data_IF_839322113518
#
_entry.id   IF_839322113518
#
_cell.length_a   1.000
_cell.length_b   1.000
_cell.length_c   1.000
_cell.angle_alpha   90.00
_cell.angle_beta   90.00
_cell.angle_gamma   90.00
#
_symmetry.space_group_name_H-M   'P 1'
#
loop_
_entity.id
_entity.type
_entity.pdbx_description
1 polymer ?
#
# COMPACT_ATOMS: atom_id res chain seq x y z
N UNK A 1 34.35 -2.23 -24.03
CA UNK A 1 32.83 -2.81 -24.54
C UNK A 1 31.86 -1.93 -23.46
N UNK A 2 31.10 -0.89 -24.19
CA UNK A 2 29.63 -0.27 -24.09
C UNK A 2 28.54 -0.95 -24.23
N UNK A 3 28.14 -1.52 -23.09
CA UNK A 3 26.63 -1.38 -23.61
C UNK A 3 26.04 -0.73 -22.23
N UNK A 4 25.62 0.49 -22.74
CA UNK A 4 24.23 1.13 -21.65
C UNK A 4 23.16 0.87 -22.12
N UNK A 5 22.34 0.32 -20.92
CA UNK A 5 21.19 -0.14 -21.07
C UNK A 5 20.90 1.55 -20.58
N UNK A 6 19.27 1.96 -21.13
CA UNK A 6 18.44 3.04 -20.52
C UNK A 6 18.28 2.71 -18.89
N UNK A 7 18.75 3.97 -18.20
CA UNK A 7 18.25 4.26 -16.87
C UNK A 7 17.03 5.29 -17.75
N UNK A 8 15.97 4.21 -18.01
CA UNK A 8 14.74 5.42 -17.65
C UNK A 8 14.38 6.15 -16.85
N UNK A 9 14.15 7.31 -17.30
CA UNK A 9 14.10 8.32 -15.92
C UNK A 9 12.74 7.78 -14.82
N UNK A 10 13.33 7.65 -13.90
CA UNK A 10 12.35 6.66 -12.82
C UNK A 10 11.80 8.82 -12.29
N UNK A 11 10.25 8.32 -13.07
CA UNK A 11 10.17 9.86 -12.52
C UNK A 11 9.42 9.29 -10.85
N UNK A 12 10.23 10.51 -9.83
CA UNK A 12 9.95 9.74 -8.62
C UNK A 12 8.67 9.39 -7.71
N UNK A 13 8.09 8.30 -7.62
CA UNK A 13 7.47 7.69 -7.11
C UNK A 13 6.85 8.46 -6.32
N UNK A 14 5.32 8.89 -6.04
CA UNK A 14 5.06 9.73 -4.76
C UNK A 14 4.60 8.93 -4.07
N UNK A 15 5.11 8.94 -2.58
CA UNK A 15 4.12 8.26 -1.13
C UNK A 15 3.72 9.02 -0.74
N UNK A 16 2.78 8.76 -0.13
CA UNK A 16 1.71 8.99 0.48
C UNK A 16 1.56 8.54 2.15
N UNK A 17 1.49 8.86 3.11
CA UNK A 17 1.67 8.13 4.65
C UNK A 17 0.71 8.96 5.06
N UNK A 18 -0.53 8.70 4.96
CA UNK A 18 -2.01 9.22 5.81
C UNK A 18 -1.81 8.78 7.21
N UNK A 19 -2.04 9.43 8.09
CA UNK A 19 -3.06 9.28 9.16
C UNK A 19 -4.04 8.86 10.09
N UNK A 20 -5.05 8.81 8.32
CA UNK A 20 -6.59 8.67 8.87
C UNK A 20 -7.02 7.71 7.76
N UNK A 21 -8.16 7.21 7.76
CA UNK A 21 -8.94 6.29 6.86
C UNK A 21 -9.74 7.47 5.76
N UNK A 22 -9.72 8.64 6.16
CA UNK A 22 -10.59 9.60 5.20
C UNK A 22 -8.82 10.64 4.23
N UNK A 23 -7.65 11.05 4.68
CA UNK A 23 -6.95 11.28 4.29
C UNK A 23 -6.78 9.69 3.03
N UNK A 24 -6.35 8.70 3.73
CA UNK A 24 -6.22 7.72 2.46
C UNK A 24 -7.21 7.55 1.25
N UNK A 25 -8.41 7.61 1.63
CA UNK A 25 -9.38 7.56 0.83
C UNK A 25 -9.05 8.97 -0.49
N UNK A 26 -9.19 10.20 0.22
CA UNK A 26 -8.64 11.21 -0.88
C UNK A 26 -7.12 10.97 -1.37
N UNK A 27 -6.12 10.59 -0.96
CA UNK A 27 -5.39 10.48 -1.58
C UNK A 27 -5.24 9.17 -2.96
N UNK A 28 -6.38 8.61 -2.82
CA UNK A 28 -6.52 7.48 -3.83
C UNK A 28 -7.79 7.94 -4.58
N UNK A 29 -8.53 8.88 -3.83
CA UNK A 29 -9.47 9.67 -5.60
C UNK A 29 -8.43 10.70 -5.88
N UNK A 30 -7.18 11.28 -5.39
CA UNK A 30 -6.93 12.39 -6.35
C UNK A 30 -5.63 11.79 -7.39
N UNK A 31 -5.63 10.22 -7.15
CA UNK A 31 -4.63 9.72 -7.72
C UNK A 31 -5.10 8.20 -7.68
N UNK A 32 -5.84 7.74 -8.63
CA UNK A 32 -6.65 6.39 -8.74
C UNK A 32 -5.46 5.55 -8.95
N UNK A 33 -4.15 5.80 -9.78
CA UNK A 33 -3.48 4.67 -10.55
C UNK A 33 -2.62 4.69 -9.22
N UNK A 34 -2.70 5.28 -7.59
CA UNK A 34 -2.06 4.89 -6.82
C UNK A 34 -2.60 3.35 -6.20
N UNK A 35 -1.13 2.85 -5.71
CA UNK A 35 -1.29 1.83 -4.87
C UNK A 35 -1.78 1.74 -3.48
N UNK A 36 -2.40 0.75 -3.36
CA UNK A 36 -2.84 1.02 -1.31
C UNK A 36 -1.89 -0.21 -1.05
N UNK A 37 -1.04 0.64 -0.17
CA UNK A 37 -0.01 -0.52 0.48
C UNK A 37 0.05 -0.76 2.16
N UNK A 38 -0.20 -2.55 2.79
CA UNK A 38 -0.38 -2.42 4.35
C UNK A 38 1.26 -2.93 4.01
N UNK A 39 1.92 -4.06 4.75
CA UNK A 39 3.10 -4.76 4.83
C UNK A 39 3.52 -5.07 3.59
N UNK A 40 3.53 -4.59 2.23
CA UNK A 40 4.07 -4.88 0.65
C UNK A 40 4.72 -6.01 0.73
N UNK A 41 4.04 -7.53 1.49
CA UNK A 41 4.71 -8.44 1.34
C UNK A 41 4.34 -9.20 -0.39
N UNK A 42 3.09 -9.09 -0.80
CA UNK A 42 2.78 -9.49 -2.40
C UNK A 42 2.83 -8.60 -3.29
N UNK A 43 2.98 -6.93 -2.94
CA UNK A 43 3.19 -5.73 -3.76
C UNK A 43 4.68 -6.04 -4.56
N UNK A 44 5.72 -5.84 -3.17
CA UNK A 44 7.13 -6.16 -3.36
C UNK A 44 7.69 -6.76 -4.40
N UNK A 45 6.79 -8.23 -4.18
CA UNK A 45 7.45 -9.40 -4.51
C UNK A 45 7.21 -8.88 -6.40
N UNK A 46 6.19 -8.16 -6.96
CA UNK A 46 5.64 -7.90 -7.67
C UNK A 46 6.82 -7.10 -8.40
N UNK A 47 6.96 -6.08 -7.51
CA UNK A 47 7.36 -4.68 -8.39
C UNK A 47 9.25 -5.13 -8.03
N UNK A 48 9.69 -6.18 -7.72
CA UNK A 48 11.10 -6.26 -7.48
C UNK A 48 11.21 -7.55 -8.96
N UNK A 49 10.11 -8.12 -9.09
CA UNK A 49 10.23 -9.10 -10.17
C UNK A 49 10.42 -8.20 -11.61
N UNK A 50 9.82 -6.84 -11.82
CA UNK A 50 9.39 -6.02 -12.66
C UNK A 50 8.06 -6.54 -13.48
N UNK A 51 7.18 -7.22 -12.51
CA UNK A 51 6.36 -6.79 -13.57
C UNK A 51 4.83 -6.35 -12.89
N UNK A 52 5.34 -5.29 -11.53
CA UNK A 52 4.73 -4.17 -11.14
C UNK A 52 5.76 -2.49 -11.20
N UNK A 53 4.44 -2.10 -11.30
CA UNK A 53 5.31 -0.33 -11.74
C UNK A 53 4.01 0.68 -11.12
N UNK A 54 4.31 0.96 -9.97
CA UNK A 54 2.64 1.49 -9.68
C UNK A 54 3.65 3.30 -9.70
N UNK A 55 2.43 3.99 -10.12
CA UNK A 55 3.01 4.94 -10.41
C UNK A 55 2.81 6.11 -9.18
N UNK A 56 2.28 5.61 -7.72
CA UNK A 56 2.48 6.22 -6.66
C UNK A 56 2.20 4.95 -5.67
N UNK A 57 2.38 5.36 -4.33
CA UNK A 57 1.85 4.08 -3.27
C UNK A 57 1.26 5.02 -2.23
N UNK A 58 0.03 4.52 -1.77
CA UNK A 58 -0.87 5.11 -0.27
C UNK A 58 -0.57 4.01 0.80
N UNK A 59 0.33 4.77 1.89
CA UNK A 59 0.87 4.10 3.10
C UNK A 59 -0.48 3.66 3.85
N UNK A 60 -0.85 2.47 4.31
CA UNK A 60 -1.89 2.14 5.16
C UNK A 60 -1.55 1.97 6.40
N UNK A 61 -0.75 1.43 6.69
CA UNK A 61 0.10 1.22 7.98
C UNK A 61 0.39 2.62 8.76
N UNK A 62 -0.29 3.47 8.80
CA UNK A 62 -0.51 4.57 10.01
C UNK A 62 -1.60 4.40 10.39
N UNK A 63 -2.90 4.34 9.57
CA UNK A 63 -4.66 4.18 10.03
C UNK A 63 -4.63 3.32 10.76
N UNK A 64 -4.81 3.92 11.97
CA UNK A 64 -5.28 2.81 13.54
C UNK A 64 -6.76 2.34 13.31
N UNK A 65 -7.81 3.16 12.36
CA UNK A 65 -9.13 2.58 12.24
C UNK A 65 -9.42 1.13 11.89
N UNK A 66 -8.77 1.24 10.44
CA UNK A 66 -8.35 -0.38 10.18
C UNK A 66 -7.82 -1.41 10.71
N UNK A 67 -6.99 -1.02 11.75
CA UNK A 67 -6.24 -1.98 12.85
C UNK A 67 -7.54 -2.83 13.52
N UNK A 68 -6.90 -4.03 14.31
CA UNK A 68 -7.55 -4.78 15.24
C UNK A 68 -8.81 -5.59 14.76
N UNK A 69 -9.32 -6.33 15.49
CA UNK A 69 -10.77 -6.55 15.75
C UNK A 69 -11.37 -6.72 16.84
N UNK A 70 -13.01 -7.56 16.73
CA UNK A 70 -13.81 -7.30 17.88
C UNK A 70 -14.79 -7.95 17.21
N UNK A 71 -15.09 -8.63 18.38
CA UNK A 71 -16.29 -9.96 18.32
C UNK A 71 -17.44 -9.36 19.03
N UNK A 72 -18.54 -9.59 17.56
CA UNK A 72 -19.80 -9.09 17.75
C UNK A 72 -21.07 -9.97 17.55
N UNK A 73 -21.61 -10.36 17.90
CA UNK A 73 -22.92 -11.78 17.38
C UNK A 73 -22.63 -12.08 16.66
N UNK A 74 -21.73 -13.04 17.45
CA UNK A 74 -21.13 -14.71 16.90
C UNK A 74 -20.25 -14.65 15.72
N UNK A 75 -19.44 -13.51 15.10
CA UNK A 75 -18.64 -12.58 14.35
C UNK A 75 -17.58 -12.26 14.63
N UNK A 76 -16.38 -12.14 14.11
CA UNK A 76 -15.23 -11.26 14.04
C UNK A 76 -15.40 -10.30 12.59
N UNK A 77 -15.10 -9.12 13.22
CA UNK A 77 -15.10 -8.26 12.50
C UNK A 77 -13.48 -8.10 12.68
N UNK A 78 -12.78 -8.13 11.34
CA UNK A 78 -11.69 -7.87 11.30
C UNK A 78 -10.76 -6.72 10.38
N UNK A 79 -10.46 -5.84 10.82
CA UNK A 79 -9.74 -5.04 10.08
C UNK A 79 -8.83 -5.05 8.94
N UNK A 80 -9.30 -3.87 8.08
CA UNK A 80 -8.40 -4.41 6.98
C UNK A 80 -6.57 -4.37 6.78
N UNK A 81 -6.24 -3.72 8.07
CA UNK A 81 -4.90 -3.58 8.76
C UNK A 81 -4.51 -5.19 9.82
N UNK A 82 -4.96 -5.30 10.08
CA UNK A 82 -4.82 -6.36 11.16
C UNK A 82 -3.86 -7.27 10.60
N UNK A 83 -2.92 -7.56 11.39
CA UNK A 83 -1.59 -8.35 10.65
C UNK A 83 -1.93 -10.01 11.45
N UNK A 84 -1.47 -10.87 10.46
CA UNK A 84 -1.71 -12.30 11.44
C UNK A 84 -0.98 -12.64 12.59
N UNK A 85 -0.43 -12.21 12.89
CA UNK A 85 0.92 -11.74 14.35
C UNK A 85 -0.35 -11.97 15.47
N UNK A 86 -1.72 -10.70 14.83
CA UNK A 86 -2.24 -10.17 15.93
C UNK A 86 -3.84 -10.49 15.60
N UNK A 87 -4.11 -11.72 15.08
CA UNK A 87 -5.30 -12.68 15.01
C UNK A 87 -5.22 -13.64 16.00
#
# INVERSE_FOLDING_TARGET
MTTHAPQAAQTPQSVKLPATLDEAVAALAAMPAAVPVAGGTDLMSSVNSGQLRPAALVGLGRISEIRGWQYQDGHALLGAGLTHARM
#
